data_IF_187676680193
#
_entry.id   IF_187676680193
#
_cell.length_a   1.000
_cell.length_b   1.000
_cell.length_c   1.000
_cell.angle_alpha   90.00
_cell.angle_beta   90.00
_cell.angle_gamma   90.00
#
_symmetry.space_group_name_H-M   'P 1'
#
loop_
_entity.id
_entity.type
_entity.pdbx_description
1 polymer ?
#
# COMPACT_ATOMS: atom_id res chain seq x y z
N UNK A 1 1.67 -22.36 -7.43
CA UNK A 1 1.15 -20.76 -6.91
C UNK A 1 2.34 -20.23 -5.67
N UNK A 2 2.86 -19.53 -6.01
CA UNK A 2 4.06 -19.10 -4.93
C UNK A 2 3.45 -18.13 -3.86
N UNK A 3 3.10 -18.69 -2.54
CA UNK A 3 2.40 -17.91 -1.99
C UNK A 3 3.65 -16.87 -1.59
N UNK A 4 3.59 -15.75 -1.37
CA UNK A 4 4.18 -14.86 -0.65
C UNK A 4 4.01 -15.01 0.57
N UNK A 5 5.45 -15.33 1.09
CA UNK A 5 4.88 -14.96 2.83
C UNK A 5 4.58 -14.13 3.52
N UNK A 6 3.81 -13.78 4.24
CA UNK A 6 3.48 -12.67 5.35
C UNK A 6 4.91 -11.70 6.19
N UNK A 7 5.97 -12.44 5.73
CA UNK A 7 6.85 -11.76 6.88
C UNK A 7 7.92 -10.86 4.85
N UNK A 8 7.64 -11.71 3.81
CA UNK A 8 8.19 -11.05 2.49
C UNK A 8 7.14 -9.63 2.23
N UNK A 9 5.98 -10.01 2.22
CA UNK A 9 4.87 -8.82 2.23
C UNK A 9 5.15 -8.01 3.13
N UNK A 10 5.55 -7.92 4.29
CA UNK A 10 5.72 -7.09 5.38
C UNK A 10 6.88 -6.01 4.60
N UNK A 11 8.02 -7.03 4.39
CA UNK A 11 9.45 -6.04 3.61
C UNK A 11 9.07 -4.93 3.02
N UNK A 12 8.70 -5.90 1.87
CA UNK A 12 7.82 -5.01 0.43
C UNK A 12 7.05 -3.70 1.00
N UNK A 13 5.95 -3.78 1.86
CA UNK A 13 5.61 -2.84 2.45
C UNK A 13 6.45 -1.74 3.08
N UNK A 14 7.42 -2.06 3.74
CA UNK A 14 7.91 -1.45 4.63
C UNK A 14 9.13 -0.51 3.86
N UNK A 15 9.51 -1.14 2.85
CA UNK A 15 10.75 -0.86 1.68
C UNK A 15 9.61 0.24 0.86
N UNK A 16 8.24 0.47 0.79
CA UNK A 16 7.35 1.33 0.14
C UNK A 16 6.80 2.15 0.55
N UNK A 17 6.65 1.78 1.66
CA UNK A 17 5.93 2.96 2.67
C UNK A 17 7.39 3.90 3.39
N UNK A 18 8.33 3.52 3.51
CA UNK A 18 9.66 4.36 3.81
C UNK A 18 9.93 5.08 2.27
N UNK A 19 10.07 5.34 1.43
CA UNK A 19 10.07 5.75 0.10
C UNK A 19 8.73 6.99 -0.23
N UNK A 20 7.48 5.95 0.51
CA UNK A 20 6.76 7.28 -0.12
C UNK A 20 6.32 8.43 0.85
N UNK A 21 6.46 7.78 2.51
CA UNK A 21 6.05 8.46 3.66
C UNK A 21 7.20 9.41 3.95
N UNK A 22 8.66 9.40 2.71
CA UNK A 22 9.71 10.41 3.43
C UNK A 22 9.88 11.18 1.86
N UNK A 23 9.14 11.00 0.59
CA UNK A 23 8.95 11.77 -0.15
C UNK A 23 7.84 12.32 -0.50
N UNK A 24 6.68 12.06 0.07
CA UNK A 24 5.41 13.02 0.19
C UNK A 24 4.86 12.76 1.58
N UNK A 25 3.90 13.90 1.97
CA UNK A 25 3.78 13.96 3.11
C UNK A 25 2.46 13.07 3.33
N UNK A 26 2.87 11.76 3.41
CA UNK A 26 1.35 10.68 2.96
C UNK A 26 1.96 9.86 4.46
N UNK A 27 0.74 8.89 4.87
CA UNK A 27 0.88 7.87 5.29
C UNK A 27 0.16 6.08 4.73
N UNK A 28 0.82 5.50 5.27
CA UNK A 28 0.68 3.75 4.78
C UNK A 28 0.53 2.99 5.84
N UNK A 29 -1.03 2.45 5.30
CA UNK A 29 -1.23 1.20 6.67
C UNK A 29 -1.09 -0.20 5.73
N UNK A 30 -0.79 -1.69 6.14
CA UNK A 30 -0.76 -2.48 5.65
C UNK A 30 -2.47 -2.96 6.28
N UNK A 31 -3.09 -3.51 5.13
CA UNK A 31 -4.48 -4.29 6.03
C UNK A 31 -4.75 -5.68 5.64
N UNK A 32 -5.08 -6.40 5.93
CA UNK A 32 -5.91 -7.50 6.04
C UNK A 32 -7.39 -6.88 5.15
N UNK A 33 -8.15 -7.51 4.17
CA UNK A 33 -9.04 -7.47 3.84
C UNK A 33 -10.13 -8.43 3.50
N UNK A 34 -11.15 -8.72 4.25
CA UNK A 34 -11.91 -9.84 4.59
C UNK A 34 -13.52 -9.03 4.25
N UNK A 35 -13.35 -9.44 2.90
CA UNK A 35 -14.99 -9.14 2.92
C UNK A 35 -14.75 -7.26 3.00
N UNK A 36 -15.99 -6.73 3.74
CA UNK A 36 -15.86 -5.29 3.74
C UNK A 36 -15.13 -4.52 4.91
N UNK A 37 -14.48 -5.53 6.20
CA UNK A 37 -13.54 -5.64 6.95
C UNK A 37 -11.65 -5.47 6.58
N UNK A 38 -11.56 -4.32 7.20
CA UNK A 38 -10.32 -3.92 6.95
C UNK A 38 -9.56 -4.28 8.42
N UNK A 39 -8.42 -4.97 8.27
CA UNK A 39 -7.47 -5.24 9.90
C UNK A 39 -6.09 -5.07 9.54
N UNK A 40 -5.90 -4.12 10.43
CA UNK A 40 -3.95 -3.43 9.91
C UNK A 40 -3.16 -4.44 10.51
N UNK A 41 -2.17 -4.78 9.63
CA UNK A 41 -0.94 -5.60 9.88
C UNK A 41 0.09 -4.98 10.09
N UNK A 42 0.41 -3.48 9.34
CA UNK A 42 1.65 -3.12 9.72
C UNK A 42 1.16 -1.20 9.54
N UNK A 43 2.22 -0.67 9.41
CA UNK A 43 2.44 1.01 9.48
C UNK A 43 2.50 1.78 10.54
N UNK A 44 2.46 2.94 10.32
CA UNK A 44 2.41 4.19 11.52
C UNK A 44 1.08 4.51 11.85
N UNK A 45 0.78 4.57 12.89
CA UNK A 45 -0.71 5.91 13.32
C UNK A 45 -0.61 6.76 12.31
N UNK A 46 -1.65 7.65 11.85
CA UNK A 46 -1.36 8.79 11.44
C UNK A 46 -0.95 9.58 12.82
N UNK A 47 -0.27 10.60 12.40
CA UNK A 47 0.54 11.87 13.69
C UNK A 47 -0.66 12.59 13.72
N UNK A 48 -0.92 13.59 14.67
CA UNK A 48 -1.50 14.75 14.94
C UNK A 48 -1.14 15.57 13.52
N UNK A 49 -2.33 15.84 12.92
CA UNK A 49 -1.77 17.42 11.86
C UNK A 49 -1.78 16.52 10.45
N UNK A 50 -2.24 14.94 10.13
CA UNK A 50 -2.20 14.41 9.07
C UNK A 50 -3.77 14.44 8.55
N UNK A 51 -4.00 14.81 7.96
CA UNK A 51 -5.35 14.31 7.37
C UNK A 51 -6.33 13.49 7.63
N UNK A 52 -7.63 12.69 8.25
CA UNK A 52 -7.96 11.91 8.82
C UNK A 52 -8.65 10.86 7.43
N UNK A 53 -8.52 12.15 6.43
CA UNK A 53 -8.98 11.27 5.01
C UNK A 53 -8.43 10.43 5.28
N UNK A 54 -8.60 9.04 4.82
CA UNK A 54 -7.79 7.93 4.27
C UNK A 54 -8.44 7.34 2.60
N UNK A 55 -7.88 7.07 1.91
CA UNK A 55 -8.22 5.96 0.77
C UNK A 55 -7.76 4.25 0.82
N UNK A 56 -8.61 3.97 0.71
CA UNK A 56 -8.63 2.31 0.28
C UNK A 56 -8.34 1.41 -1.04
N UNK A 57 -7.11 1.34 -0.96
CA UNK A 57 -6.38 0.60 -1.99
C UNK A 57 -6.47 -0.69 -1.62
N UNK A 58 -7.17 -1.30 -3.20
CA UNK A 58 -6.90 -2.80 -2.55
C UNK A 58 -5.84 -3.51 -3.59
N UNK A 59 -5.09 -4.26 -3.13
CA UNK A 59 -3.77 -4.71 -3.42
C UNK A 59 -3.80 -5.99 -4.20
N UNK A 60 -4.79 -6.85 -3.83
CA UNK A 60 -5.46 -8.63 -4.43
C UNK A 60 -6.21 -8.90 -3.37
N UNK A 61 -6.59 -10.40 -3.24
CA UNK A 61 -7.41 -10.79 -2.50
C UNK A 61 -6.57 -10.82 -1.07
N UNK A 62 -7.68 -10.51 -0.23
CA UNK A 62 -7.25 -10.69 1.03
C UNK A 62 -6.36 -9.30 1.38
N UNK A 63 -6.25 -8.98 0.89
CA UNK A 63 -5.10 -7.45 1.24
C UNK A 63 -5.50 -6.17 0.21
N UNK A 64 -4.97 -5.00 0.85
CA UNK A 64 -5.15 -3.84 0.98
C UNK A 64 -4.57 -2.86 1.33
N UNK A 65 -4.11 -1.54 1.12
CA UNK A 65 -2.97 -0.28 1.81
C UNK A 65 -4.82 1.00 2.38
N UNK A 66 -4.34 1.29 3.25
CA UNK A 66 -4.93 2.30 3.55
C UNK A 66 -4.09 3.34 3.73
N UNK A 67 -4.33 4.91 2.87
CA UNK A 67 -3.34 5.72 2.81
C UNK A 67 -3.72 6.73 3.04
N UNK A 68 -3.26 7.80 3.86
CA UNK A 68 -3.35 9.11 4.48
C UNK A 68 -2.89 10.51 3.81
N UNK A 69 -3.61 11.33 4.14
CA UNK A 69 -2.83 12.65 3.44
C UNK A 69 -3.03 12.27 1.51
N UNK A 70 -3.69 11.79 1.16
CA UNK A 70 -3.48 11.97 -0.55
C UNK A 70 -4.36 13.35 -0.81
N UNK A 71 -5.46 13.62 -0.27
CA UNK A 71 -6.03 14.70 -0.72
C UNK A 71 -5.59 16.07 -0.07
N UNK A 72 -4.34 16.04 0.51
CA UNK A 72 -3.74 17.17 0.61
C UNK A 72 -2.49 17.54 -0.92
N UNK A 73 -2.25 16.34 -1.28
CA UNK A 73 -1.41 16.24 -2.67
C UNK A 73 -2.00 16.94 -3.74
N UNK A 74 -0.93 17.86 -4.68
CA UNK A 74 -1.15 17.90 -5.64
C UNK A 74 -2.02 16.84 -6.55
N UNK A 75 -3.18 16.62 -7.76
CA UNK A 75 -3.17 15.19 -8.85
C UNK A 75 -1.62 14.91 -9.13
N UNK A 76 -0.85 15.17 -9.54
CA UNK A 76 0.09 14.48 -10.05
C UNK A 76 1.07 14.09 -9.13
N UNK A 77 1.11 14.59 -7.97
CA UNK A 77 1.73 13.98 -6.96
C UNK A 77 0.87 12.45 -6.28
N UNK A 78 -0.61 12.74 -6.36
CA UNK A 78 -1.50 11.61 -5.84
C UNK A 78 -1.55 10.29 -6.73
N UNK A 79 -1.51 10.72 -8.44
CA UNK A 79 -1.31 9.76 -9.31
C UNK A 79 0.11 8.97 -9.13
N UNK A 80 0.99 9.79 -8.84
CA UNK A 80 2.67 9.17 -8.76
C UNK A 80 2.23 8.12 -7.28
N UNK A 81 1.70 8.54 -6.43
CA UNK A 81 1.80 7.81 -5.06
C UNK A 81 1.28 6.58 -5.46
N UNK A 82 -0.30 6.21 -6.09
CA UNK A 82 -1.29 5.63 -6.85
C UNK A 82 -0.49 4.62 -7.30
N UNK A 83 0.20 5.07 -8.44
CA UNK A 83 1.17 4.12 -9.41
C UNK A 83 2.49 3.64 -8.78
N UNK A 84 3.05 4.17 -7.86
CA UNK A 84 4.12 3.19 -7.39
C UNK A 84 3.52 2.58 -6.33
N UNK A 85 2.31 2.34 -5.44
CA UNK A 85 1.38 2.10 -4.77
C UNK A 85 1.02 0.29 -6.06
N UNK A 86 0.65 0.73 -7.03
CA UNK A 86 0.17 -0.40 -7.77
C UNK A 86 1.57 -1.31 -7.97
N UNK A 87 2.65 -0.60 -9.09
CA UNK A 87 3.61 -1.44 -9.05
C UNK A 87 4.67 -1.86 -8.07
N UNK A 88 4.56 -1.49 -7.13
CA UNK A 88 4.58 -2.32 -6.11
C UNK A 88 4.10 -3.61 -5.30
N UNK A 89 2.71 -4.15 -6.30
CA UNK A 89 2.16 -5.17 -5.05
C UNK A 89 1.30 -5.12 -6.83
N UNK A 90 1.40 -5.54 -7.95
CA UNK A 90 1.05 -5.90 -8.62
C UNK A 90 1.49 -7.20 -8.66
N UNK A 91 0.37 -7.92 -9.18
CA UNK A 91 0.99 -9.53 -9.70
C UNK A 91 2.08 -9.74 -10.67
N UNK A 92 3.16 -10.22 -10.33
CA UNK A 92 3.48 -10.14 -11.67
C UNK A 92 3.29 -11.19 -12.27
N UNK A 93 2.67 -10.35 -13.52
CA UNK A 93 2.11 -11.13 -14.50
C UNK A 93 2.59 -11.86 -15.86
N UNK A 94 3.08 -13.18 -15.09
CA UNK A 94 3.49 -13.81 -16.30
C UNK A 94 5.22 -13.60 -16.31
N UNK A 95 5.93 -14.20 -15.40
CA UNK A 95 7.01 -15.67 -15.64
C UNK A 95 6.08 -16.76 -15.56
N UNK A 96 5.81 -16.63 -16.58
CA UNK A 96 5.76 -18.34 -17.35
C UNK A 96 6.87 -19.05 -17.18
N UNK A 97 7.57 -19.95 -16.27
CA UNK A 97 8.06 -20.62 -16.31
C UNK A 97 8.04 -21.76 -17.62
N UNK A 98 8.35 -21.78 -18.64
CA UNK A 98 7.94 -22.85 -19.69
C UNK A 98 9.00 -23.92 -18.79
N UNK A 99 8.88 -24.88 -18.77
CA UNK A 99 9.64 -26.12 -18.55
C UNK A 99 8.83 -27.46 -18.93
#
# INVERSE_FOLDING_TARGET
MNEISTSELIKRFQRLAGRLESKHAVLLQLALVRGRRWSYLAGRMPAPGLSPVSERVKLGPGLGLVVYGLDELRPVERLQVLKAIGDSFAPEAGRAVDR
#
